data_IF_889711851410
#
_entry.id   IF_889711851410
#
_cell.length_a   1.000
_cell.length_b   1.000
_cell.length_c   1.000
_cell.angle_alpha   90.00
_cell.angle_beta   90.00
_cell.angle_gamma   90.00
#
_symmetry.space_group_name_H-M   'P 1'
#
loop_
_entity.id
_entity.type
_entity.pdbx_description
1 polymer ?
#
# COMPACT_ATOMS: atom_id res chain seq x y z
N UNK A 1 0.51 14.11 10.12
CA UNK A 1 -0.11 12.28 10.61
C UNK A 1 0.47 11.50 11.50
N UNK A 2 0.34 11.65 13.15
CA UNK A 2 1.48 11.20 13.84
C UNK A 2 1.57 9.40 13.57
N UNK A 3 2.44 8.73 12.96
CA UNK A 3 2.50 7.39 13.31
C UNK A 3 2.69 6.67 14.56
N UNK A 4 1.75 5.83 14.36
CA UNK A 4 1.07 4.76 15.93
C UNK A 4 2.80 3.79 15.68
N UNK A 5 3.14 3.48 16.64
CA UNK A 5 4.72 2.35 16.98
C UNK A 5 3.61 1.38 16.97
N UNK A 6 4.28 0.78 16.15
CA UNK A 6 3.93 -0.90 15.84
C UNK A 6 5.04 -1.80 16.10
N UNK A 7 6.12 -1.59 16.91
CA UNK A 7 7.40 -1.70 17.27
C UNK A 7 7.24 -1.72 18.42
N UNK A 8 6.60 -1.13 19.86
CA UNK A 8 6.25 -1.18 20.74
C UNK A 8 8.10 -0.33 21.43
N UNK A 9 8.62 0.72 20.41
CA UNK A 9 10.05 1.01 21.20
C UNK A 9 10.98 0.25 20.54
N UNK A 10 10.70 -1.60 19.89
CA UNK A 10 11.91 -1.77 19.53
C UNK A 10 12.81 -1.08 17.95
N UNK A 11 13.37 -0.65 18.56
CA UNK A 11 14.47 -0.19 17.28
C UNK A 11 14.77 -1.21 16.23
N UNK A 12 15.66 -2.61 16.59
CA UNK A 12 16.22 -3.39 15.81
C UNK A 12 14.95 -4.05 15.26
N UNK A 13 13.58 -4.32 15.54
CA UNK A 13 12.62 -4.80 14.59
C UNK A 13 12.74 -3.87 13.89
N UNK A 14 12.18 -2.64 14.13
CA UNK A 14 11.90 -1.49 13.23
C UNK A 14 12.93 -1.32 12.34
N UNK A 15 14.27 -1.85 12.61
CA UNK A 15 15.39 -1.54 11.48
C UNK A 15 15.69 -2.29 10.72
N UNK A 16 15.32 -3.79 11.02
CA UNK A 16 14.65 -4.91 9.95
C UNK A 16 14.17 -4.91 9.01
N UNK A 17 12.26 -4.58 9.48
CA UNK A 17 11.57 -4.49 9.25
C UNK A 17 11.43 -2.96 7.80
N UNK A 18 12.30 -2.11 7.98
CA UNK A 18 12.68 -1.06 7.29
C UNK A 18 13.60 -1.60 6.16
N UNK A 19 14.68 -2.33 6.67
CA UNK A 19 15.37 -2.83 5.53
C UNK A 19 15.07 -3.72 4.37
N UNK A 20 13.89 -4.63 5.03
CA UNK A 20 13.86 -5.34 4.16
C UNK A 20 11.91 -4.77 2.99
N UNK A 21 11.61 -3.75 3.80
CA UNK A 21 10.72 -2.65 3.04
C UNK A 21 11.34 -1.59 1.93
N UNK A 22 11.09 -2.02 0.85
CA UNK A 22 12.10 -1.63 -0.44
C UNK A 22 11.29 -2.03 -1.99
N UNK A 23 11.15 -0.79 -2.23
CA UNK A 23 11.16 -1.05 -4.21
C UNK A 23 12.78 -1.48 -4.78
N UNK A 24 12.54 -2.85 -5.78
CA UNK A 24 13.45 -3.47 -6.78
C UNK A 24 13.24 -2.58 -7.84
N UNK A 25 13.96 -2.41 -8.90
CA UNK A 25 13.76 -1.70 -10.27
C UNK A 25 15.28 -2.70 -10.90
N UNK A 26 14.84 -3.47 -12.02
CA UNK A 26 15.64 -4.66 -12.60
C UNK A 26 15.11 -4.35 -14.54
N UNK A 27 15.47 -5.20 -15.04
CA UNK A 27 15.91 -5.33 -16.33
C UNK A 27 16.12 -6.55 -16.64
N UNK A 28 15.39 -7.37 -17.58
CA UNK A 28 16.55 -8.74 -18.09
C UNK A 28 15.83 -8.71 -19.82
N UNK A 29 15.97 -10.58 -20.45
CA UNK A 29 15.76 -10.38 -21.74
C UNK A 29 16.25 -9.41 -22.25
N UNK A 30 17.87 -9.13 -22.62
CA UNK A 30 18.73 -8.10 -23.10
C UNK A 30 18.28 -6.80 -23.53
N UNK A 31 17.62 -6.41 -22.03
CA UNK A 31 17.18 -5.05 -21.94
C UNK A 31 15.72 -4.81 -22.67
N UNK A 32 14.70 -5.88 -23.28
CA UNK A 32 13.82 -5.62 -23.49
C UNK A 32 12.79 -5.17 -22.65
N UNK A 33 12.85 -6.17 -21.39
CA UNK A 33 12.22 -5.74 -20.61
C UNK A 33 12.51 -4.91 -19.11
N UNK A 34 11.72 -4.47 -18.73
CA UNK A 34 11.82 -3.75 -17.37
C UNK A 34 10.85 -3.82 -16.96
N UNK A 35 10.66 -4.39 -15.43
CA UNK A 35 10.09 -4.67 -14.13
C UNK A 35 10.21 -3.57 -12.58
N UNK A 36 9.32 -4.08 -12.03
CA UNK A 36 9.17 -3.54 -10.88
C UNK A 36 9.12 -4.71 -9.51
N UNK A 37 9.31 -5.00 -8.32
CA UNK A 37 9.25 -5.20 -7.01
C UNK A 37 9.13 -4.75 -5.97
N UNK A 38 7.81 -4.74 -4.95
CA UNK A 38 8.05 -4.05 -3.85
C UNK A 38 7.94 -5.03 -2.83
N UNK A 39 8.49 -4.87 -1.84
CA UNK A 39 8.03 -5.22 -0.31
C UNK A 39 7.67 -4.23 0.23
N UNK A 40 6.10 -4.39 0.98
CA UNK A 40 5.44 -3.44 1.27
C UNK A 40 4.71 -4.28 2.41
N UNK A 41 5.27 -5.19 3.26
CA UNK A 41 4.63 -5.40 4.71
C UNK A 41 4.70 -4.17 5.66
N UNK A 42 5.89 -3.83 5.77
CA UNK A 42 5.38 -3.14 7.27
C UNK A 42 4.75 -1.50 6.40
N UNK A 43 4.85 -1.04 5.48
CA UNK A 43 3.92 0.03 5.12
C UNK A 43 2.39 -0.20 5.23
N UNK A 44 2.22 -1.40 4.88
CA UNK A 44 0.58 -1.89 4.67
C UNK A 44 0.63 -2.35 5.79
N UNK A 45 1.28 -2.75 6.88
CA UNK A 45 0.97 -2.85 8.66
C UNK A 45 0.74 -1.49 9.01
N UNK A 46 1.62 -0.66 8.93
CA UNK A 46 1.68 0.97 9.30
C UNK A 46 0.62 1.80 8.97
N UNK A 47 0.03 1.63 7.91
CA UNK A 47 -1.23 2.23 7.17
C UNK A 47 -2.14 1.12 8.09
N UNK A 48 -2.69 -0.24 7.97
CA UNK A 48 -3.69 -0.60 8.64
C UNK A 48 -3.95 0.19 10.02
N UNK A 49 -2.35 0.04 10.97
CA UNK A 49 -3.01 0.58 12.44
C UNK A 49 -3.03 1.89 12.46
N UNK A 50 -2.42 2.71 11.60
CA UNK A 50 -2.68 4.35 11.36
C UNK A 50 -3.92 4.68 11.10
N UNK A 51 -4.84 3.84 10.31
CA UNK A 51 -6.48 4.13 9.60
C UNK A 51 -7.30 3.34 10.33
N UNK A 52 -6.74 2.41 11.85
CA UNK A 52 -7.63 1.71 12.79
C UNK A 52 -8.83 0.90 11.82
N UNK A 53 -7.97 0.16 10.53
CA UNK A 53 -8.81 -0.69 9.46
C UNK A 53 -8.86 -2.40 9.93
N UNK A 54 -9.84 -2.71 9.47
CA UNK A 54 -10.14 -3.94 9.60
C UNK A 54 -9.12 -4.82 8.42
N UNK A 55 -9.20 -6.65 9.23
CA UNK A 55 -8.83 -7.01 7.72
C UNK A 55 -8.85 -6.83 5.75
N UNK A 56 -10.57 -6.87 5.84
CA UNK A 56 -10.66 -6.63 4.40
C UNK A 56 -10.76 -5.05 4.01
N UNK A 57 -10.23 -4.09 4.73
CA UNK A 57 -10.18 -2.66 4.52
C UNK A 57 -8.48 -2.17 4.57
N UNK A 58 -7.76 -3.55 5.26
CA UNK A 58 -6.79 -3.41 5.19
C UNK A 58 -6.48 -4.37 3.96
N UNK A 59 -6.84 -5.05 3.17
CA UNK A 59 -6.16 -6.09 2.08
C UNK A 59 -7.00 -4.86 0.65
N UNK A 60 -8.21 -4.02 0.68
CA UNK A 60 -8.18 -3.21 -0.41
C UNK A 60 -7.42 -2.16 -0.33
N UNK A 61 -7.22 -1.20 0.84
CA UNK A 61 -6.32 0.51 0.81
C UNK A 61 -5.01 -0.61 0.44
N UNK A 62 -4.48 -1.81 1.18
CA UNK A 62 -3.22 -2.24 0.67
C UNK A 62 -2.28 -2.64 -0.71
N UNK A 63 -4.21 -3.46 -1.38
CA UNK A 63 -3.51 -3.34 -2.28
C UNK A 63 -3.32 -2.14 -3.43
N UNK A 64 -4.26 -0.86 -2.92
CA UNK A 64 -3.91 0.52 -3.53
C UNK A 64 -2.61 1.03 -3.46
N UNK A 65 -1.98 0.95 -2.45
CA UNK A 65 -0.65 1.28 -1.81
C UNK A 65 0.46 0.55 -2.20
N UNK A 66 0.13 -0.28 -2.86
CA UNK A 66 1.10 -1.30 -3.27
C UNK A 66 0.95 -0.97 -5.01
N UNK A 67 0.25 -0.87 -5.06
CA UNK A 67 -0.32 -0.41 -6.88
C UNK A 67 0.11 0.83 -6.97
N UNK A 68 -0.09 1.90 -5.90
CA UNK A 68 0.64 3.44 -6.51
C UNK A 68 2.17 3.04 -6.43
N UNK A 69 2.89 2.11 -5.27
CA UNK A 69 4.25 1.99 -5.38
C UNK A 69 4.86 1.30 -6.24
N UNK A 70 4.00 0.78 -7.15
CA UNK A 70 4.95 -0.04 -8.13
C UNK A 70 4.70 1.39 -9.56
N UNK A 71 3.54 1.96 -9.60
CA UNK A 71 3.38 2.55 -10.81
C UNK A 71 4.58 3.95 -10.50
N UNK A 72 4.61 4.51 -9.32
CA UNK A 72 5.63 5.29 -8.76
C UNK A 72 7.02 5.42 -9.59
N UNK A 73 7.37 3.51 -9.55
CA UNK A 73 8.51 2.74 -10.37
C UNK A 73 9.12 3.68 -11.16
N UNK A 74 7.99 4.01 -11.98
CA UNK A 74 8.04 5.08 -13.65
C UNK A 74 8.42 6.73 -13.61
N UNK A 75 8.30 6.65 -12.81
CA UNK A 75 8.67 8.31 -12.12
C UNK A 75 10.19 8.83 -12.82
N UNK A 76 10.01 10.06 -13.41
CA UNK A 76 11.45 10.45 -13.42
C UNK A 76 12.28 11.74 -12.85
N UNK A 77 11.23 12.46 -12.02
CA UNK A 77 11.32 14.03 -11.95
C UNK A 77 11.45 13.76 -10.62
N UNK A 78 11.71 14.17 -9.62
CA UNK A 78 11.58 14.07 -7.53
C UNK A 78 10.58 14.71 -7.67
N UNK A 79 9.60 15.75 -8.26
CA UNK A 79 8.67 16.89 -8.10
C UNK A 79 6.95 15.75 -9.04
N UNK A 80 7.58 14.45 -9.58
CA UNK A 80 6.65 13.90 -10.04
C UNK A 80 5.71 13.29 -9.25
N UNK A 81 3.98 12.69 -8.92
CA UNK A 81 3.59 12.10 -8.06
C UNK A 81 2.70 11.62 -9.14
N UNK A 82 2.30 10.53 -8.58
CA UNK A 82 1.30 9.39 -9.20
C UNK A 82 0.18 9.45 -8.37
N UNK A 83 -1.01 10.02 -8.71
CA UNK A 83 -2.48 9.79 -8.28
C UNK A 83 -3.21 9.00 -8.36
N UNK A 84 -4.08 7.55 -7.51
CA UNK A 84 -5.00 6.97 -7.84
C UNK A 84 -6.39 6.95 -6.88
N UNK A 85 -7.60 7.22 -7.70
CA UNK A 85 -8.70 7.63 -7.86
C UNK A 85 -9.77 6.12 -7.94
N UNK A 86 -10.13 5.76 -7.27
CA UNK A 86 -11.03 4.46 -7.53
C UNK A 86 -12.87 4.85 -6.91
N UNK A 87 -13.58 4.55 -8.01
CA UNK A 87 -15.17 4.60 -7.18
C UNK A 87 -15.42 3.92 -7.59
N UNK A 88 -16.37 2.90 -6.68
CA UNK A 88 -17.26 2.27 -7.07
C UNK A 88 -18.87 2.24 -6.36
N UNK A 89 -19.65 1.69 -6.30
CA UNK A 89 -21.54 1.40 -6.20
C UNK A 89 -21.25 0.44 -4.54
N UNK A 90 -20.23 -0.35 -4.41
CA UNK A 90 -19.99 -1.29 -3.73
C UNK A 90 -19.86 -1.02 -1.82
N UNK A 91 -19.50 -1.06 -0.90
CA UNK A 91 -19.84 -0.56 0.30
C UNK A 91 -18.60 0.40 0.52
N UNK A 92 -17.54 -0.20 -0.03
CA UNK A 92 -16.43 1.10 0.30
C UNK A 92 -16.09 1.98 -0.49
N UNK A 93 -17.42 2.34 -1.43
CA UNK A 93 -17.41 3.50 -1.83
C UNK A 93 -16.48 4.02 -3.27
N UNK A 94 -15.43 3.35 -2.49
CA UNK A 94 -13.66 3.70 -2.95
C UNK A 94 -12.82 3.93 -2.62
N UNK A 95 -11.62 4.63 -2.95
CA UNK A 95 -10.64 4.60 -2.26
C UNK A 95 -9.58 5.96 -3.21
N UNK A 96 -8.96 6.58 -2.56
CA UNK A 96 -8.09 7.26 -3.23
C UNK A 96 -6.04 7.03 -2.62
N UNK A 97 -5.59 6.91 -3.36
CA UNK A 97 -4.27 7.01 -2.91
C UNK A 97 -2.97 7.46 -3.43
N UNK A 98 -2.23 8.00 -3.36
CA UNK A 98 -1.19 9.23 -3.43
C UNK A 98 0.33 8.31 -3.54
N UNK A 99 0.98 8.20 -4.51
CA UNK A 99 2.99 8.29 -4.06
C UNK A 99 3.63 9.05 -5.19
N UNK A 100 4.40 9.71 -4.48
CA UNK A 100 6.22 10.26 -4.93
C UNK A 100 6.69 9.54 -5.10
N UNK A 101 7.97 10.01 -6.07
CA UNK A 101 9.08 9.09 -6.79
C UNK A 101 10.08 8.82 -5.60
N UNK A 102 9.64 9.06 -4.40
CA UNK A 102 10.29 8.52 -3.21
C UNK A 102 9.57 7.48 -3.04
N UNK A 103 8.83 6.73 -3.14
CA UNK A 103 8.39 5.36 -2.77
C UNK A 103 7.10 5.99 -1.42
N UNK A 104 7.20 7.31 -1.26
CA UNK A 104 6.26 7.07 0.07
C UNK A 104 4.90 7.40 -0.41
N UNK A 105 3.90 6.83 0.09
CA UNK A 105 2.72 6.71 -0.16
C UNK A 105 1.31 7.03 1.05
N UNK A 106 0.56 7.95 0.09
CA UNK A 106 -0.71 7.83 1.16
C UNK A 106 -2.06 7.43 0.59
N UNK A 107 -2.74 7.50 1.52
CA UNK A 107 -3.87 7.26 0.88
C UNK A 107 -5.56 6.58 2.07
N UNK A 108 -6.44 6.65 1.66
CA UNK A 108 -7.97 6.57 2.57
C UNK A 108 -8.87 5.83 1.77
N UNK A 109 -9.71 5.56 2.31
CA UNK A 109 -11.15 4.69 2.04
C UNK A 109 -11.90 5.84 2.13
N UNK A 110 -12.72 5.71 1.10
CA UNK A 110 -14.10 6.06 1.45
C UNK A 110 -14.92 6.32 2.60
N UNK A 111 -14.87 4.90 2.55
CA UNK A 111 -15.81 4.75 3.58
C UNK A 111 -14.59 3.49 4.91
N UNK A 112 -14.29 4.02 5.80
CA UNK A 112 -13.19 3.70 6.80
C UNK A 112 -13.64 1.63 7.37
N UNK A 113 -15.32 2.03 7.40
CA UNK A 113 -15.64 0.50 7.69
C UNK A 113 -16.36 -0.65 7.11
N UNK A 114 -16.09 -1.91 6.76
CA UNK A 114 -17.01 -2.65 5.37
C UNK A 114 -17.76 -3.66 6.33
N UNK A 115 -19.24 -3.62 6.79
CA UNK A 115 -20.05 -4.08 7.54
C UNK A 115 -20.42 -5.45 6.76
N UNK A 116 -19.30 -6.69 6.96
CA UNK A 116 -19.99 -7.70 6.56
C UNK A 116 -20.12 -9.40 7.61
N UNK A 117 -21.07 -9.67 7.31
CA UNK A 117 -21.28 -11.28 7.84
C UNK A 117 -20.23 -11.83 8.74
N UNK A 118 -19.24 -12.47 7.44
CA UNK A 118 -18.47 -13.03 7.87
C UNK A 118 -17.02 -12.89 7.16
N UNK A 119 -16.22 -11.83 7.84
CA UNK A 119 -15.26 -11.67 7.16
C UNK A 119 -14.27 -12.43 7.08
N UNK A 120 -13.67 -13.20 7.97
CA UNK A 120 -12.85 -14.67 7.94
C UNK A 120 -12.64 -15.68 6.56
N UNK A 121 -13.77 -15.59 5.90
CA UNK A 121 -14.13 -16.61 4.73
C UNK A 121 -13.47 -15.65 3.81
N UNK A 122 -13.58 -14.42 3.53
CA UNK A 122 -12.87 -13.46 2.42
C UNK A 122 -11.47 -13.76 2.35
N UNK A 123 -11.00 -14.43 1.06
CA UNK A 123 -9.45 -14.72 1.61
C UNK A 123 -9.05 -13.76 -0.09
N UNK A 124 -9.91 -13.55 -1.13
CA UNK A 124 -9.98 -12.62 -2.12
C UNK A 124 -10.95 -11.63 -2.43
N UNK A 125 -10.56 -10.54 -2.86
CA UNK A 125 -11.74 -9.49 -3.28
C UNK A 125 -12.25 -9.60 -4.73
N UNK A 126 -11.90 -10.78 -5.57
CA UNK A 126 -12.37 -11.21 -6.59
C UNK A 126 -12.62 -12.71 -6.48
N UNK A 127 -13.78 -13.60 -7.21
CA UNK A 127 -13.74 -14.80 -7.25
C UNK A 127 -12.93 -15.26 -7.96
#
# INVERSE_FOLDING_TARGET
MIKKDIFNKDVKEQFKASAKDRLYRFIMADRTIKGAVVHSTRMVNEMRVNHELGPLETLVLGQGYIAASLLCSGLKDKNDRVSMSIQCSGPIKGLDVESNMFGEVRGYLKVPKIEVKHPEKIKYLST
#
